data_IF_364270985768
#
_entry.id   IF_364270985768
#
_cell.length_a   1.000
_cell.length_b   1.000
_cell.length_c   1.000
_cell.angle_alpha   90.00
_cell.angle_beta   90.00
_cell.angle_gamma   90.00
#
_symmetry.space_group_name_H-M   'P 1'
#
loop_
_entity.id
_entity.type
_entity.pdbx_description
1 polymer ?
#
# COMPACT_ATOMS: atom_id res chain seq x y z
N UNK A 1 6.18 -17.95 4.25
CA UNK A 1 6.81 -16.31 3.93
C UNK A 1 5.59 -16.27 2.53
N UNK A 2 5.18 -17.09 1.87
CA UNK A 2 4.39 -16.60 1.19
C UNK A 2 2.89 -16.10 1.12
N UNK A 3 2.43 -17.01 2.03
CA UNK A 3 1.05 -16.09 3.16
C UNK A 3 1.45 -15.02 3.71
N UNK A 4 2.50 -14.56 4.63
CA UNK A 4 3.37 -13.02 5.06
C UNK A 4 3.41 -12.14 4.11
N UNK A 5 3.87 -12.37 2.89
CA UNK A 5 3.93 -11.47 2.10
C UNK A 5 2.78 -11.12 1.24
N UNK A 6 1.68 -11.93 0.85
CA UNK A 6 0.84 -12.16 0.86
C UNK A 6 -0.61 -10.98 1.55
N UNK A 7 -0.48 -11.10 3.07
CA UNK A 7 -1.03 -10.68 4.03
C UNK A 7 -0.52 -9.08 4.06
N UNK A 8 0.59 -9.03 4.24
CA UNK A 8 0.98 -7.63 4.47
C UNK A 8 1.19 -6.99 2.94
N UNK A 9 0.98 -7.26 2.32
CA UNK A 9 0.18 -6.98 0.62
C UNK A 9 -0.57 -6.54 0.62
N UNK A 10 -1.77 -6.90 0.94
CA UNK A 10 -3.56 -6.43 1.32
C UNK A 10 -3.28 -5.77 2.40
N UNK A 11 -2.55 -5.37 3.27
CA UNK A 11 -2.55 -4.62 4.60
C UNK A 11 -2.50 -3.16 3.87
N UNK A 12 -1.01 -2.83 3.17
CA UNK A 12 -0.75 -1.83 2.70
C UNK A 12 -1.42 -1.49 1.35
N UNK A 13 -2.29 -2.10 0.56
CA UNK A 13 -3.28 -1.93 -0.19
C UNK A 13 -4.54 -1.43 0.67
N UNK A 14 -4.83 -1.68 1.25
CA UNK A 14 -6.30 -1.85 2.25
C UNK A 14 -5.61 -0.35 2.64
N UNK A 15 -4.10 0.27 3.17
CA UNK A 15 -4.06 1.73 3.80
C UNK A 15 -4.01 2.69 2.55
N UNK A 16 -3.74 1.98 1.31
CA UNK A 16 -3.51 3.23 0.21
C UNK A 16 -5.37 3.38 -0.12
N UNK A 17 -5.67 2.44 -0.13
CA UNK A 17 -7.36 2.64 -0.52
C UNK A 17 -8.36 3.37 0.24
N UNK A 18 -7.73 3.34 1.79
CA UNK A 18 -8.15 4.03 2.87
C UNK A 18 -7.81 5.74 2.32
N UNK A 19 -6.17 5.64 2.38
CA UNK A 19 -6.41 7.84 2.02
C UNK A 19 -6.83 7.62 0.38
N UNK A 20 -7.54 7.07 -0.36
CA UNK A 20 -8.31 7.90 -1.43
C UNK A 20 -9.38 7.44 -1.08
N UNK A 21 -9.61 6.60 -0.42
CA UNK A 21 -11.55 7.35 0.05
C UNK A 21 -11.43 8.50 0.87
N UNK A 22 -10.48 8.68 1.46
CA UNK A 22 -10.05 9.95 2.56
C UNK A 22 -10.60 11.06 1.30
N UNK A 23 -9.90 10.77 0.37
CA UNK A 23 -9.54 11.94 -0.67
C UNK A 23 -11.03 12.48 -1.79
N UNK A 24 -11.51 10.98 -1.49
CA UNK A 24 -13.18 11.42 -1.77
C UNK A 24 -14.15 11.62 -0.89
N UNK A 25 -13.17 11.68 0.24
CA UNK A 25 -14.98 12.64 1.57
C UNK A 25 -14.26 13.91 1.75
N UNK A 26 -13.04 13.87 2.22
CA UNK A 26 -12.63 15.25 2.54
C UNK A 26 -11.93 16.15 1.38
N UNK A 27 -11.65 15.82 0.11
CA UNK A 27 -11.44 16.63 -0.91
C UNK A 27 -9.83 16.66 -1.34
N UNK A 28 -9.51 17.27 -1.71
CA UNK A 28 -7.47 17.47 -1.94
C UNK A 28 -6.95 18.29 -0.67
N UNK A 29 -7.60 18.68 0.78
CA UNK A 29 -7.24 18.90 1.93
C UNK A 29 -5.85 18.40 2.14
N UNK A 30 -6.03 16.37 2.60
CA UNK A 30 -5.34 16.16 2.85
C UNK A 30 -4.09 16.14 2.68
N UNK A 31 -3.51 16.50 1.16
CA UNK A 31 -2.50 16.57 0.50
C UNK A 31 -1.80 17.58 0.65
N UNK A 32 -2.19 18.24 1.57
CA UNK A 32 -1.70 19.74 2.52
C UNK A 32 -0.57 18.94 3.59
N UNK A 33 -1.20 18.04 3.60
CA UNK A 33 -0.46 17.51 5.33
C UNK A 33 1.00 16.24 4.87
N UNK A 34 2.08 16.63 4.91
CA UNK A 34 2.90 16.11 4.96
C UNK A 34 3.28 14.33 5.34
N UNK A 35 2.35 14.15 6.80
CA UNK A 35 2.25 12.71 7.01
C UNK A 35 1.52 12.04 5.83
N UNK A 36 0.47 12.87 5.63
CA UNK A 36 -0.34 12.07 4.92
C UNK A 36 0.06 11.49 3.30
N UNK A 37 0.98 12.76 2.84
CA UNK A 37 1.85 11.99 1.62
C UNK A 37 2.95 11.11 2.17
N UNK A 38 3.79 10.94 3.18
CA UNK A 38 4.55 10.37 3.59
C UNK A 38 3.83 8.74 3.57
N UNK A 39 3.06 8.72 4.38
CA UNK A 39 2.34 7.02 4.83
C UNK A 39 1.70 6.63 3.43
N UNK A 40 1.02 7.77 2.89
CA UNK A 40 0.19 7.23 1.29
C UNK A 40 1.48 6.67 0.51
N UNK A 41 2.34 7.27 0.28
CA UNK A 41 3.86 7.18 -0.94
C UNK A 41 4.00 5.50 0.08
N UNK A 42 4.60 5.53 1.13
CA UNK A 42 5.03 4.33 1.64
C UNK A 42 4.41 3.19 1.74
N UNK A 43 3.07 3.41 2.30
CA UNK A 43 1.80 1.98 2.12
C UNK A 43 1.78 1.56 0.03
N UNK A 44 2.21 2.17 -0.26
CA UNK A 44 1.65 2.30 -1.99
C UNK A 44 3.10 1.87 -2.57
N UNK A 45 4.28 2.25 -1.90
CA UNK A 45 5.74 1.10 -1.85
C UNK A 45 5.66 0.23 -1.63
N UNK A 46 5.21 -0.14 -0.82
CA UNK A 46 5.03 -1.42 -0.03
C UNK A 46 4.10 -2.39 -0.31
N UNK A 47 3.08 -2.10 -0.82
CA UNK A 47 1.94 -2.88 -1.55
C UNK A 47 2.67 -3.23 -3.04
N UNK A 48 3.24 -2.68 -3.99
CA UNK A 48 4.18 -2.89 -4.91
C UNK A 48 5.23 -3.48 -4.78
N UNK A 49 5.91 -3.51 -3.84
CA UNK A 49 7.05 -4.08 -3.27
C UNK A 49 6.49 -5.67 -3.04
N UNK A 50 5.40 -5.61 -2.04
CA UNK A 50 4.45 -6.93 -2.02
C UNK A 50 4.31 -7.78 -3.21
N UNK A 51 3.53 -7.61 -4.30
CA UNK A 51 3.44 -7.59 -5.40
C UNK A 51 4.68 -8.35 -6.09
N UNK A 52 5.61 -7.86 -6.55
CA UNK A 52 6.92 -8.25 -7.00
C UNK A 52 7.47 -9.50 -6.25
N UNK A 53 7.44 -9.45 -5.30
CA UNK A 53 7.71 -10.26 -3.89
C UNK A 53 6.94 -11.63 -4.29
N UNK A 54 5.67 -11.36 -4.23
CA UNK A 54 4.77 -12.36 -4.27
C UNK A 54 5.24 -13.42 -5.77
N UNK A 55 5.43 -12.58 -6.29
CA UNK A 55 5.90 -13.17 -7.90
C UNK A 55 7.03 -13.95 -8.11
N UNK A 56 7.95 -13.01 -7.44
CA UNK A 56 9.32 -13.94 -6.97
C UNK A 56 8.93 -14.89 -6.34
N UNK A 57 8.40 -15.49 -4.94
CA UNK A 57 8.27 -16.66 -4.00
C UNK A 57 7.31 -17.21 -4.91
N UNK A 58 6.89 -17.47 -5.86
CA UNK A 58 6.30 -18.69 -6.77
C UNK A 58 7.10 -19.23 -7.51
N UNK A 59 8.42 -18.65 -8.16
CA UNK A 59 9.33 -18.87 -8.84
C UNK A 59 10.54 -19.38 -8.23
N UNK A 60 10.41 -19.88 -7.12
CA UNK A 60 11.56 -20.78 -6.83
C UNK A 60 11.47 -22.09 -7.32
N UNK A 61 12.26 -22.73 -7.92
CA UNK A 61 12.49 -23.98 -8.36
C UNK A 61 12.31 -25.13 -7.30
#
# INVERSE_FOLDING_TARGET
MRSYILTSGLLFFALVAVHVFRLGVEGLGPLRNPIFLVTTAISAAMAVWAWFAYRKAGRAP
#
